data_IF_060395272438
#
_entry.id   IF_060395272438
#
_cell.length_a   1.000
_cell.length_b   1.000
_cell.length_c   1.000
_cell.angle_alpha   90.00
_cell.angle_beta   90.00
_cell.angle_gamma   90.00
#
_symmetry.space_group_name_H-M   'P 1'
#
loop_
_entity.id
_entity.type
_entity.pdbx_description
1 polymer ?
#
# COMPACT_ATOMS: atom_id res chain seq x y z
N UNK A 1 13.56 20.21 27.18
CA UNK A 1 14.69 19.62 26.66
C UNK A 1 15.09 18.79 28.29
N UNK A 2 14.79 17.42 28.20
CA UNK A 2 15.48 16.57 29.27
C UNK A 2 17.02 16.85 29.30
N UNK A 3 17.63 16.43 30.20
CA UNK A 3 19.43 17.02 29.99
C UNK A 3 19.62 14.96 30.07
N UNK A 4 20.27 15.22 28.59
CA UNK A 4 21.20 13.50 28.44
C UNK A 4 22.48 13.87 29.08
N UNK A 5 22.11 13.18 30.38
CA UNK A 5 23.53 12.61 30.90
C UNK A 5 24.23 11.92 30.21
N UNK A 6 25.66 12.39 30.30
CA UNK A 6 26.73 11.75 28.93
C UNK A 6 27.45 10.35 29.47
N UNK A 7 26.38 8.93 30.47
CA UNK A 7 27.06 8.04 30.27
C UNK A 7 26.32 6.73 30.08
N UNK A 8 25.33 6.95 28.78
CA UNK A 8 24.96 5.47 28.45
C UNK A 8 25.64 5.24 27.03
N UNK A 9 26.42 3.94 27.37
CA UNK A 9 27.17 3.60 25.99
C UNK A 9 26.10 2.98 25.17
N UNK A 10 26.77 3.04 23.36
CA UNK A 10 25.90 2.63 22.59
C UNK A 10 25.57 1.75 22.33
N UNK A 11 26.24 0.65 23.11
CA UNK A 11 25.70 -0.79 23.16
C UNK A 11 24.69 -0.86 24.53
N UNK A 12 24.33 -0.38 25.26
CA UNK A 12 23.20 -0.04 26.18
C UNK A 12 22.08 0.08 25.54
N UNK A 13 22.19 1.67 24.38
CA UNK A 13 21.14 2.04 23.73
C UNK A 13 20.64 0.94 22.96
N UNK A 14 21.51 0.01 22.20
CA UNK A 14 21.46 -0.73 20.78
C UNK A 14 20.65 -2.42 21.82
N UNK A 15 21.19 -2.35 23.09
CA UNK A 15 20.64 -3.15 23.58
C UNK A 15 19.35 -3.41 23.83
N UNK A 16 18.82 -1.99 24.64
CA UNK A 16 17.35 -1.64 25.29
C UNK A 16 16.33 -1.75 23.95
N UNK A 17 17.14 -0.97 22.88
CA UNK A 17 16.07 -1.26 21.33
C UNK A 17 16.26 -2.92 20.96
N UNK A 18 16.73 -3.44 21.18
CA UNK A 18 16.80 -5.03 20.72
C UNK A 18 16.03 -5.85 21.83
N UNK A 19 15.89 -5.41 22.84
CA UNK A 19 14.82 -6.43 23.87
C UNK A 19 13.70 -5.34 23.74
N UNK A 20 13.02 -4.18 23.72
CA UNK A 20 11.91 -3.55 23.12
C UNK A 20 11.61 -4.36 21.62
N UNK A 21 12.05 -5.24 20.82
CA UNK A 21 11.76 -5.79 19.52
C UNK A 21 11.34 -7.42 19.78
N UNK A 22 11.05 -7.43 21.17
CA UNK A 22 11.25 -8.98 21.49
C UNK A 22 9.73 -9.64 21.36
N UNK A 23 8.03 -8.86 20.96
CA UNK A 23 6.98 -9.31 20.98
C UNK A 23 5.92 -9.20 20.00
N UNK A 24 6.72 -10.03 18.89
CA UNK A 24 6.51 -10.66 17.45
C UNK A 24 4.98 -11.28 17.91
N UNK A 25 3.99 -11.07 17.79
CA UNK A 25 2.30 -11.84 17.35
C UNK A 25 2.98 -12.76 16.07
N UNK A 26 2.99 -14.48 16.84
CA UNK A 26 3.05 -15.25 16.15
C UNK A 26 2.41 -14.90 14.89
N UNK A 27 1.04 -14.29 14.50
CA UNK A 27 0.83 -14.32 13.18
C UNK A 27 1.24 -13.65 12.42
N UNK A 28 2.49 -12.39 13.01
CA UNK A 28 3.37 -11.72 11.99
C UNK A 28 4.26 -12.66 11.31
N UNK A 29 4.68 -13.68 11.10
CA UNK A 29 5.79 -14.34 11.10
C UNK A 29 5.45 -14.94 9.41
N UNK A 30 4.12 -14.54 8.51
CA UNK A 30 4.00 -15.10 7.40
C UNK A 30 4.52 -14.14 6.24
N UNK A 31 5.09 -12.85 7.01
CA UNK A 31 5.46 -11.59 5.89
C UNK A 31 4.28 -10.73 5.04
N UNK A 32 2.94 -11.23 5.10
CA UNK A 32 1.94 -10.85 4.46
C UNK A 32 0.91 -10.30 5.27
N UNK A 33 0.30 -9.01 4.79
CA UNK A 33 -0.57 -7.93 5.80
C UNK A 33 -2.00 -8.40 5.28
N UNK A 34 -2.75 -9.14 6.54
CA UNK A 34 -3.79 -9.39 6.14
C UNK A 34 -5.38 -8.62 6.12
N UNK A 35 -5.01 -7.56 4.46
CA UNK A 35 -5.99 -6.82 4.35
C UNK A 35 -7.43 -6.87 4.35
N UNK A 36 -7.82 -8.18 3.93
CA UNK A 36 -9.32 -8.56 4.04
C UNK A 36 -9.80 -9.20 4.80
N UNK A 37 -9.00 -9.82 6.02
CA UNK A 37 -9.64 -9.15 7.46
C UNK A 37 -10.03 -8.08 8.27
N UNK A 38 -8.90 -6.98 8.17
CA UNK A 38 -8.91 -5.76 8.31
C UNK A 38 -9.99 -4.96 7.89
N UNK A 39 -10.03 -5.09 6.65
CA UNK A 39 -11.24 -4.66 5.62
C UNK A 39 -12.96 -4.93 6.80
N UNK A 40 -12.86 -6.47 6.45
CA UNK A 40 -13.82 -6.96 7.20
C UNK A 40 -14.10 -6.58 9.27
N UNK A 41 -13.24 -6.57 9.66
CA UNK A 41 -13.01 -5.96 11.00
C UNK A 41 -13.94 -4.79 11.08
N UNK A 42 -12.95 -3.60 10.17
CA UNK A 42 -13.40 -2.64 10.17
C UNK A 42 -14.82 -2.42 9.85
N UNK A 43 -15.32 -2.98 8.73
CA UNK A 43 -16.77 -2.64 8.34
C UNK A 43 -17.63 -3.02 9.70
N UNK A 44 -17.64 -4.25 10.21
CA UNK A 44 -18.25 -5.20 10.89
C UNK A 44 -18.32 -4.42 12.65
N UNK A 45 -16.83 -3.30 12.98
CA UNK A 45 -16.97 -2.54 13.71
C UNK A 45 -17.85 -1.52 13.53
N UNK A 46 -18.03 -1.17 12.57
CA UNK A 46 -19.24 0.02 11.94
C UNK A 46 -20.34 -0.45 11.94
N UNK A 47 -20.65 -1.30 11.85
CA UNK A 47 -21.91 -1.85 11.76
C UNK A 47 -22.47 -1.64 10.09
N UNK A 48 -21.27 -1.79 9.18
CA UNK A 48 -21.77 -1.40 8.00
C UNK A 48 -21.87 -2.93 7.20
N UNK A 49 -22.89 -2.95 6.31
CA UNK A 49 -23.17 -4.07 5.57
C UNK A 49 -22.05 -3.84 4.76
N UNK A 50 -22.41 -5.30 3.71
CA UNK A 50 -21.11 -5.18 2.68
C UNK A 50 -21.60 -4.13 1.64
N UNK A 51 -22.94 -4.43 1.12
CA UNK A 51 -23.41 -3.58 0.03
C UNK A 51 -23.92 -2.70 0.52
N UNK A 52 -23.93 -1.75 1.97
CA UNK A 52 -23.56 -0.05 2.10
C UNK A 52 -22.31 0.21 1.80
N UNK A 53 -21.51 -0.56 1.92
CA UNK A 53 -19.62 -0.37 1.60
C UNK A 53 -19.67 -0.51 0.25
N UNK A 54 -20.38 -1.30 -0.44
CA UNK A 54 -20.40 -1.22 -1.91
C UNK A 54 -20.96 -0.12 -2.94
N UNK A 55 -21.76 0.18 -1.93
CA UNK A 55 -22.61 1.41 -2.55
C UNK A 55 -21.51 2.94 -2.20
N UNK A 56 -21.26 2.88 -1.34
CA UNK A 56 -20.26 4.17 -0.97
C UNK A 56 -18.82 4.25 -1.61
N UNK A 57 -18.24 3.03 -2.63
CA UNK A 57 -16.97 2.78 -3.15
C UNK A 57 -17.34 2.65 -4.48
N UNK A 58 -18.55 2.25 -4.90
CA UNK A 58 -19.17 1.91 -5.79
C UNK A 58 -18.37 0.70 -6.83
N UNK A 59 -17.93 0.33 -5.90
CA UNK A 59 -17.62 -1.65 -6.01
C UNK A 59 -19.05 -2.52 -6.31
N UNK A 60 -18.87 -3.93 -6.76
CA UNK A 60 -19.80 -4.62 -6.88
C UNK A 60 -19.73 -5.29 -4.85
N UNK A 61 -20.35 -5.89 -4.61
CA UNK A 61 -20.66 -6.71 -3.15
C UNK A 61 -20.10 -7.82 -3.62
N UNK A 62 -19.71 -8.42 -4.88
CA UNK A 62 -19.08 -9.79 -4.50
C UNK A 62 -17.37 -9.88 -4.75
N UNK A 63 -17.31 -8.25 -5.54
CA UNK A 63 -15.62 -8.29 -5.14
C UNK A 63 -15.48 -8.02 -3.46
N UNK A 64 -16.16 -7.22 -2.73
CA UNK A 64 -15.69 -6.83 -1.70
C UNK A 64 -15.93 -8.30 -0.85
N UNK A 65 -16.96 -9.12 -0.89
CA UNK A 65 -16.55 -10.12 -0.29
C UNK A 65 -15.36 -11.49 -1.24
N UNK A 66 -15.39 -11.01 -1.74
CA UNK A 66 -13.92 -12.10 -2.57
C UNK A 66 -12.58 -11.12 -1.87
N UNK A 67 -12.77 -10.13 -1.67
CA UNK A 67 -11.23 -9.44 -0.73
C UNK A 67 -11.52 -9.83 0.60
N UNK A 68 -12.37 -9.74 1.09
CA UNK A 68 -12.69 -9.90 2.48
C UNK A 68 -12.61 -11.63 3.05
N UNK A 69 -12.34 -12.30 2.17
CA UNK A 69 -12.61 -13.94 1.83
C UNK A 69 -11.19 -14.07 1.51
N UNK A 70 -10.33 -12.93 0.96
CA UNK A 70 -9.12 -13.17 0.72
C UNK A 70 -9.09 -14.30 -0.87
N UNK A 71 -10.36 -14.38 -1.38
CA UNK A 71 -10.19 -14.94 -2.66
C UNK A 71 -9.44 -13.89 -3.71
N UNK A 72 -9.44 -12.55 -3.23
CA UNK A 72 -8.59 -11.51 -4.32
C UNK A 72 -7.92 -10.84 -3.35
N UNK A 73 -6.89 -10.19 -4.15
CA UNK A 73 -5.79 -9.26 -3.60
C UNK A 73 -6.18 -7.78 -3.92
N UNK A 74 -6.86 -6.96 -3.35
CA UNK A 74 -6.93 -5.47 -3.39
C UNK A 74 -5.96 -4.62 -4.35
N UNK A 75 -5.98 -3.64 -5.13
CA UNK A 75 -5.19 -2.94 -5.47
C UNK A 75 -5.39 -1.93 -4.77
N UNK A 76 -4.15 -0.94 -4.88
CA UNK A 76 -4.08 0.30 -4.03
C UNK A 76 -4.82 1.23 -4.21
N UNK A 77 -5.52 1.11 -5.63
CA UNK A 77 -6.45 2.34 -5.69
C UNK A 77 -8.02 1.77 -5.02
N UNK A 78 -8.14 0.69 -4.73
CA UNK A 78 -9.17 -0.53 -3.96
C UNK A 78 -8.77 -0.03 -2.11
N UNK A 79 -7.90 0.10 -2.03
CA UNK A 79 -7.28 0.44 -0.72
C UNK A 79 -7.58 1.53 -0.33
N UNK A 80 -7.58 2.74 -1.42
CA UNK A 80 -7.40 3.91 -0.99
C UNK A 80 -9.05 4.45 -0.82
N UNK A 81 -9.80 3.85 -1.74
CA UNK A 81 -11.44 4.09 -2.01
C UNK A 81 -11.92 3.30 -0.53
N UNK A 82 -11.77 2.56 -0.27
CA UNK A 82 -12.55 1.43 1.00
C UNK A 82 -12.14 2.83 2.33
N UNK A 83 -10.60 2.95 2.53
CA UNK A 83 -10.31 3.89 3.48
C UNK A 83 -10.95 5.00 3.14
N UNK A 84 -10.97 6.02 2.31
CA UNK A 84 -12.09 6.61 2.44
C UNK A 84 -13.80 6.36 2.79
N UNK A 85 -13.96 5.47 2.20
CA UNK A 85 -15.52 5.36 2.64
C UNK A 85 -15.85 5.05 3.91
N UNK A 86 -14.70 4.40 4.87
CA UNK A 86 -15.03 4.56 6.12
C UNK A 86 -13.96 5.69 6.92
N UNK A 87 -13.68 6.98 6.31
CA UNK A 87 -13.10 8.21 6.74
C UNK A 87 -11.88 7.66 7.78
N UNK A 88 -11.08 6.76 7.17
CA UNK A 88 -9.63 6.28 7.72
C UNK A 88 -8.30 6.26 7.44
N UNK A 89 -7.37 6.57 7.49
CA UNK A 89 -5.94 6.31 6.56
C UNK A 89 -6.02 4.85 6.21
N UNK A 90 -5.29 4.97 5.24
CA UNK A 90 -5.29 3.07 4.66
C UNK A 90 -4.09 2.96 5.55
N UNK A 91 -3.64 3.49 6.82
CA UNK A 91 -2.47 2.74 7.61
C UNK A 91 -3.61 1.61 8.00
N UNK A 92 -4.62 2.44 8.72
CA UNK A 92 -5.91 1.37 9.49
C UNK A 92 -6.18 -0.12 8.86
N UNK A 93 -5.85 -0.26 7.39
CA UNK A 93 -5.93 -1.31 6.62
C UNK A 93 -4.76 -2.41 6.79
N UNK A 94 -3.68 -1.15 6.07
CA UNK A 94 -2.03 -2.14 6.02
C UNK A 94 -1.54 -2.44 7.07
N UNK A 95 -1.47 -1.69 8.16
CA UNK A 95 -0.75 -1.53 9.19
C UNK A 95 -0.43 -0.55 10.09
N UNK A 96 -0.39 -0.14 11.05
CA UNK A 96 0.24 1.06 11.67
C UNK A 96 -0.78 0.89 12.95
N UNK A 97 0.17 -0.05 14.43
CA UNK A 97 -0.70 0.17 15.17
C UNK A 97 0.32 1.04 16.36
N UNK A 98 1.04 1.32 16.16
CA UNK A 98 1.75 2.22 17.27
C UNK A 98 1.99 3.75 16.71
N UNK A 99 1.85 4.55 18.13
CA UNK A 99 1.53 5.99 17.83
C UNK A 99 3.55 6.42 18.12
N UNK A 100 4.34 6.39 17.05
CA UNK A 100 6.16 6.78 16.94
C UNK A 100 5.99 8.02 16.50
N UNK A 101 6.74 8.73 17.04
CA UNK A 101 7.36 9.98 16.04
C UNK A 101 8.17 9.46 14.79
N UNK A 102 8.73 8.36 15.01
CA UNK A 102 9.24 7.34 13.63
C UNK A 102 9.28 6.40 13.91
N UNK A 103 9.57 5.60 12.82
CA UNK A 103 9.69 4.05 12.38
C UNK A 103 10.69 3.87 11.16
N UNK A 104 11.44 2.77 11.26
CA UNK A 104 12.36 2.23 10.34
C UNK A 104 11.83 0.61 10.05
N UNK A 105 11.32 0.97 8.90
CA UNK A 105 11.46 -0.41 7.81
C UNK A 105 12.94 -0.61 6.86
N UNK A 106 13.42 -2.05 7.85
CA UNK A 106 14.13 -2.52 7.07
C UNK A 106 13.91 -3.42 5.99
N UNK A 107 14.96 -3.41 4.92
CA UNK A 107 14.46 -4.11 3.53
C UNK A 107 14.10 -5.59 4.00
N UNK A 108 14.74 -6.31 4.91
CA UNK A 108 14.15 -8.04 5.25
C UNK A 108 13.23 -7.45 5.72
N UNK A 109 12.14 -6.66 6.55
CA UNK A 109 11.39 -6.54 7.65
C UNK A 109 9.94 -5.62 6.56
N UNK A 110 10.34 -5.85 5.40
CA UNK A 110 8.93 -4.99 4.65
C UNK A 110 8.18 -6.14 4.05
N UNK A 111 6.71 -5.77 4.27
CA UNK A 111 5.51 -6.80 4.57
C UNK A 111 4.68 -6.48 3.20
N UNK A 112 4.45 -7.91 2.50
CA UNK A 112 3.78 -7.44 1.26
C UNK A 112 2.01 -7.37 1.59
N UNK A 113 1.57 -6.24 1.19
CA UNK A 113 0.16 -5.59 1.72
C UNK A 113 -1.08 -6.09 0.79
N UNK A 114 -0.04 -6.16 -0.42
CA UNK A 114 -1.48 -7.00 -1.69
C UNK A 114 -0.40 -7.35 -3.13
N UNK A 115 -0.77 -7.99 -3.39
CA UNK A 115 -0.43 -8.95 -4.93
C UNK A 115 -1.79 -9.19 -5.71
N UNK A 116 -1.88 -8.31 -6.84
CA UNK A 116 -2.76 -8.40 -7.68
C UNK A 116 -2.47 -9.08 -8.75
N UNK A 117 -3.09 -10.25 -8.95
CA UNK A 117 -2.72 -10.83 -10.12
C UNK A 117 -3.73 -10.70 -11.07
N UNK A 118 -3.08 -11.16 -12.82
CA UNK A 118 -3.80 -11.47 -14.02
C UNK A 118 -4.95 -12.77 -13.66
N UNK A 119 -6.00 -12.60 -13.94
CA UNK A 119 -7.48 -13.62 -14.19
C UNK A 119 -6.74 -14.64 -15.00
N UNK A 120 -5.49 -14.20 -15.77
CA UNK A 120 -5.01 -15.33 -16.88
C UNK A 120 -4.07 -16.06 -16.30
N UNK A 121 -3.67 -17.25 -16.21
CA UNK A 121 -2.30 -17.93 -15.73
C UNK A 121 -1.48 -17.37 -14.68
N UNK A 122 -2.42 -16.87 -13.39
CA UNK A 122 -2.04 -16.81 -12.10
C UNK A 122 -0.50 -16.06 -11.72
N UNK A 123 -0.37 -15.52 -12.75
CA UNK A 123 0.97 -14.46 -12.51
C UNK A 123 0.81 -12.99 -12.10
N UNK A 124 1.04 -12.82 -10.99
CA UNK A 124 1.03 -11.96 -9.99
C UNK A 124 1.55 -10.31 -11.40
N UNK A 125 0.64 -9.62 -11.72
CA UNK A 125 0.90 -7.98 -12.22
C UNK A 125 1.45 -6.60 -11.30
N UNK A 126 1.00 -6.82 -10.17
CA UNK A 126 1.67 -6.15 -9.12
C UNK A 126 1.48 -6.85 -7.94
N UNK A 127 2.83 -6.03 -6.90
CA UNK A 127 3.36 -6.63 -5.55
C UNK A 127 3.83 -5.19 -5.05
N UNK A 128 2.94 -5.29 -3.70
CA UNK A 128 2.77 -3.81 -2.96
C UNK A 128 3.34 -4.06 -1.66
N UNK A 129 4.58 -3.62 -1.36
CA UNK A 129 5.28 -3.98 -0.16
C UNK A 129 4.94 -2.51 0.62
N UNK A 130 4.80 -2.13 1.61
CA UNK A 130 4.33 -0.97 2.46
C UNK A 130 5.56 -0.62 3.44
N UNK A 131 6.30 0.70 3.25
CA UNK A 131 7.17 1.15 3.88
C UNK A 131 6.64 1.99 4.99
N UNK A 132 5.77 2.12 5.46
CA UNK A 132 5.53 3.18 6.81
C UNK A 132 4.56 2.08 7.73
N UNK A 133 4.37 0.80 7.66
CA UNK A 133 3.70 0.19 8.15
C UNK A 133 3.59 0.43 9.45
N UNK A 134 4.58 0.78 10.06
CA UNK A 134 4.87 0.78 11.99
C UNK A 134 4.28 2.05 12.47
N UNK A 135 4.33 3.19 11.67
CA UNK A 135 3.64 4.45 11.89
C UNK A 135 2.27 4.65 11.65
N UNK A 136 1.51 4.76 13.06
CA UNK A 136 0.19 5.05 12.90
C UNK A 136 0.19 6.56 12.69
N UNK A 137 -1.12 6.81 12.35
CA UNK A 137 -1.30 7.92 12.25
C UNK A 137 -0.60 9.46 11.08
N UNK A 138 0.09 8.46 9.72
CA UNK A 138 0.77 8.98 8.53
C UNK A 138 0.21 9.33 7.43
N UNK A 139 0.50 10.26 7.25
CA UNK A 139 -0.38 11.39 5.55
C UNK A 139 -0.05 10.88 4.79
N UNK A 140 1.67 10.01 4.80
CA UNK A 140 2.25 9.87 3.41
C UNK A 140 2.04 8.34 3.57
N UNK A 141 1.70 7.57 2.27
CA UNK A 141 1.55 5.83 2.20
C UNK A 141 2.28 5.74 0.74
N UNK A 142 3.97 5.16 2.12
CA UNK A 142 4.85 5.10 0.95
C UNK A 142 4.61 3.26 0.63
N UNK A 143 4.95 3.12 -0.70
CA UNK A 143 4.73 1.59 -0.74
C UNK A 143 6.11 1.37 -2.23
N UNK A 144 6.61 0.63 -2.08
CA UNK A 144 7.81 -0.28 -2.82
C UNK A 144 6.58 -1.21 -3.88
N UNK A 145 6.32 -0.89 -5.05
CA UNK A 145 5.59 -1.42 -6.05
C UNK A 145 6.37 -2.11 -7.20
N UNK A 146 6.40 -3.54 -7.44
CA UNK A 146 7.04 -4.18 -8.40
C UNK A 146 5.70 -4.41 -9.36
N UNK A 147 5.81 -3.86 -10.40
CA UNK A 147 5.80 -3.87 -11.96
C UNK A 147 5.62 -5.50 -12.63
N UNK A 148 4.93 -6.27 -12.99
CA UNK A 148 5.20 -7.18 -13.91
C UNK A 148 4.46 -7.03 -14.99
N UNK A 149 5.19 -7.35 -16.15
CA UNK A 149 4.67 -7.45 -17.33
C UNK A 149 3.74 -8.22 -17.64
N UNK A 150 2.69 -7.29 -18.61
CA UNK A 150 1.41 -7.92 -18.38
C UNK A 150 1.02 -8.22 -20.07
N UNK A 151 0.91 -9.44 -20.46
CA UNK A 151 0.41 -9.69 -21.75
C UNK A 151 -1.18 -8.98 -22.05
N UNK A 152 -1.62 -8.59 -21.40
CA UNK A 152 -2.54 -8.09 -22.06
C UNK A 152 -2.68 -6.69 -21.26
N UNK A 153 -2.46 -5.54 -22.18
CA UNK A 153 -2.29 -3.89 -21.54
C UNK A 153 -3.94 -3.12 -21.50
N UNK A 154 -5.20 -4.00 -21.00
CA UNK A 154 -6.39 -3.59 -21.17
C UNK A 154 -6.46 -3.43 -19.79
N UNK A 155 -6.03 -2.73 -19.06
CA UNK A 155 -6.53 -2.28 -17.71
C UNK A 155 -7.18 -1.48 -17.41
N UNK A 156 -8.24 -1.85 -15.83
CA UNK A 156 -8.91 -0.55 -15.93
C UNK A 156 -8.46 0.66 -15.24
N UNK A 157 -8.62 1.95 -15.68
CA UNK A 157 -8.01 2.95 -15.10
C UNK A 157 -8.70 3.16 -13.60
N UNK A 158 -8.24 3.56 -12.82
CA UNK A 158 -8.56 3.73 -11.43
C UNK A 158 -8.82 5.45 -11.54
N UNK A 159 -9.16 5.80 -10.45
CA UNK A 159 -9.35 7.05 -10.06
C UNK A 159 -9.54 6.78 -8.31
N UNK A 160 -9.35 7.70 -7.48
CA UNK A 160 -9.41 8.25 -5.55
C UNK A 160 -9.28 9.39 -5.48
N UNK A 161 -9.86 9.96 -4.48
CA UNK A 161 -8.95 10.96 -3.56
C UNK A 161 -7.83 11.37 -3.19
N UNK A 162 -7.17 12.50 -3.72
CA UNK A 162 -5.67 12.74 -3.00
C UNK A 162 -5.03 12.18 -4.52
N UNK A 163 -3.60 12.76 -4.04
CA UNK A 163 -2.61 12.95 -4.72
C UNK A 163 -1.25 11.89 -4.86
N UNK A 164 -0.56 11.71 -5.69
CA UNK A 164 0.14 10.42 -6.20
C UNK A 164 1.27 11.26 -6.53
N UNK A 165 2.48 10.79 -5.92
CA UNK A 165 3.81 11.14 -6.75
C UNK A 165 4.67 9.40 -6.61
N UNK A 166 4.67 9.28 -8.15
CA UNK A 166 5.91 8.19 -8.57
C UNK A 166 6.99 8.47 -8.87
N UNK A 167 8.19 7.43 -8.26
CA UNK A 167 9.59 7.79 -8.63
C UNK A 167 9.99 6.44 -9.73
N UNK A 168 10.59 6.45 -10.47
CA UNK A 168 11.20 5.28 -10.81
C UNK A 168 12.34 4.24 -10.70
N UNK A 169 12.39 2.89 -10.18
CA UNK A 169 13.74 3.00 -9.22
C UNK A 169 14.36 1.73 -10.28
N UNK A 170 13.47 1.42 -10.66
CA UNK A 170 14.63 0.43 -12.10
C UNK A 170 13.15 0.46 -13.26
N UNK A 171 13.46 -0.23 -14.44
CA UNK A 171 13.08 -0.30 -15.42
C UNK A 171 12.21 1.05 -16.59
N UNK A 172 10.96 0.41 -17.26
CA UNK A 172 10.60 1.46 -17.44
C UNK A 172 9.32 0.88 -17.51
N UNK A 173 8.15 2.52 -16.96
CA UNK A 173 6.98 2.48 -16.71
C UNK A 173 6.03 3.23 -17.60
N UNK A 174 5.02 2.44 -17.98
CA UNK A 174 3.90 3.40 -19.06
C UNK A 174 2.88 4.23 -18.24
N UNK A 175 2.53 5.06 -18.01
CA UNK A 175 1.82 6.15 -16.92
C UNK A 175 0.60 6.39 -18.07
N UNK A 176 -0.59 6.31 -17.80
CA UNK A 176 -1.76 7.00 -18.39
C UNK A 176 -2.47 7.62 -17.47
N UNK A 177 -2.59 9.21 -17.62
CA UNK A 177 -3.54 10.19 -17.51
C UNK A 177 -4.60 10.45 -18.36
N UNK A 178 -5.77 9.94 -17.64
CA UNK A 178 -6.78 10.27 -18.72
C UNK A 178 -6.58 10.28 -20.16
N UNK A 179 -6.48 11.47 -21.25
CA UNK A 179 -5.78 10.81 -22.42
C UNK A 179 -4.75 10.89 -22.46
N UNK A 180 -3.92 11.45 -21.54
CA UNK A 180 -2.02 11.52 -21.55
C UNK A 180 -1.29 10.42 -21.32
N UNK A 181 -0.50 9.81 -22.10
CA UNK A 181 0.04 8.67 -21.66
C UNK A 181 1.59 9.06 -22.20
N UNK A 182 2.56 8.76 -21.54
CA UNK A 182 4.15 8.82 -21.40
C UNK A 182 5.18 7.65 -20.68
N UNK A 183 6.08 7.37 -20.98
CA UNK A 183 6.91 6.39 -20.77
C UNK A 183 7.83 6.87 -20.24
N UNK A 184 7.99 6.58 -18.93
CA UNK A 184 9.09 7.17 -17.72
C UNK A 184 10.29 5.81 -17.77
N UNK A 185 11.65 6.32 -17.80
CA UNK A 185 12.63 5.86 -17.39
C UNK A 185 13.08 5.60 -15.82
N UNK A 186 14.57 4.66 -15.13
CA UNK A 186 15.16 5.16 -14.30
C UNK A 186 15.38 6.54 -14.25
N UNK A 187 15.02 6.86 -12.89
CA UNK A 187 15.42 8.42 -12.23
C UNK A 187 14.28 9.28 -12.84
N UNK A 188 13.40 9.09 -13.54
CA UNK A 188 12.61 9.67 -13.86
C UNK A 188 11.05 9.56 -12.78
N UNK A 189 10.55 10.54 -12.83
CA UNK A 189 9.40 11.09 -11.52
C UNK A 189 7.89 11.34 -12.35
N UNK A 190 6.80 11.39 -11.58
CA UNK A 190 5.66 12.19 -11.99
C UNK A 190 5.15 12.64 -10.64
N UNK A 191 4.07 13.31 -10.73
CA UNK A 191 3.15 13.98 -9.62
C UNK A 191 1.89 14.51 -9.92
N UNK A 192 0.99 13.54 -9.39
CA UNK A 192 -0.45 14.34 -10.28
C UNK A 192 -2.03 14.12 -8.96
N UNK A 193 -2.69 14.68 -9.20
CA UNK A 193 -3.62 14.62 -8.23
C UNK A 193 -4.29 13.09 -8.88
N UNK A 194 -5.08 12.19 -7.65
CA UNK A 194 -5.43 10.67 -8.36
C UNK A 194 -6.58 10.44 -8.68
N UNK A 195 -7.77 11.47 -8.87
CA UNK A 195 -8.94 12.10 -9.15
C UNK A 195 -8.60 11.69 -10.84
N UNK A 196 -7.93 11.85 -11.46
CA UNK A 196 -7.73 11.79 -12.74
C UNK A 196 -7.35 10.18 -12.97
N UNK A 197 -8.21 9.38 -13.85
CA UNK A 197 -8.48 8.54 -14.31
C UNK A 197 -7.09 7.91 -14.44
N UNK A 198 -6.30 7.43 -13.96
CA UNK A 198 -4.84 6.58 -14.19
C UNK A 198 -4.60 5.19 -14.43
N UNK A 199 -3.76 5.08 -14.95
CA UNK A 199 -3.46 3.47 -15.00
C UNK A 199 -1.57 3.71 -15.06
N UNK A 200 -0.81 2.78 -14.54
CA UNK A 200 0.30 2.56 -14.09
C UNK A 200 1.22 1.00 -14.31
N UNK A 201 2.15 0.80 -15.38
CA UNK A 201 2.39 -0.27 -15.82
C UNK A 201 3.94 -0.53 -16.53
N UNK A 202 4.35 -1.71 -16.19
CA UNK A 202 5.85 -2.51 -16.86
C UNK A 202 5.34 -1.55 -18.44
N UNK A 203 6.77 -0.42 -19.33
CA UNK A 203 6.75 -0.31 -20.34
C UNK A 203 7.08 -1.20 -21.42
N UNK A 204 7.67 -2.24 -21.16
CA UNK A 204 8.33 -3.50 -21.95
C UNK A 204 7.92 -5.14 -21.32
N UNK A 205 8.86 -5.79 -21.54
CA UNK A 205 8.67 -7.39 -21.28
C UNK A 205 9.33 -7.69 -20.11
N UNK A 206 10.23 -6.67 -19.14
CA UNK A 206 11.09 -6.71 -17.88
C UNK A 206 10.05 -6.40 -16.94
N UNK A 207 10.40 -6.87 -15.60
CA UNK A 207 10.28 -5.66 -14.14
C UNK A 207 10.41 -4.58 -14.23
N UNK A 208 9.24 -3.59 -13.91
CA UNK A 208 9.67 -2.36 -13.34
C UNK A 208 9.44 -2.26 -12.36
N UNK A 209 10.39 -1.39 -11.43
CA UNK A 209 10.30 -1.14 -9.74
C UNK A 209 10.38 0.25 -9.35
N UNK A 210 9.44 0.50 -8.81
CA UNK A 210 8.51 2.13 -8.37
C UNK A 210 8.19 2.29 -6.82
N UNK A 211 8.90 3.45 -6.58
CA UNK A 211 8.14 4.10 -5.15
C UNK A 211 7.39 4.40 -5.25
N UNK A 212 5.90 4.15 -4.82
CA UNK A 212 4.60 5.18 -5.45
C UNK A 212 4.47 5.63 -3.53
N UNK A 213 4.16 7.56 -3.44
CA UNK A 213 3.66 7.58 -2.29
C UNK A 213 2.54 8.47 -2.85
N UNK A 214 1.09 8.00 -1.98
CA UNK A 214 -0.16 8.05 -1.87
C UNK A 214 -0.15 9.20 -0.51
N UNK A 215 -1.01 10.24 -0.64
CA UNK A 215 -1.65 11.05 -0.03
C UNK A 215 -2.89 11.64 0.09
N UNK A 216 -4.00 10.96 0.88
CA UNK A 216 -5.36 10.91 0.96
C UNK A 216 -5.70 12.43 1.30
N UNK A 217 -5.26 13.48 1.27
CA UNK A 217 -6.03 14.74 1.66
C UNK A 217 -6.61 14.85 2.74
N UNK A 218 -6.11 14.11 3.71
CA UNK A 218 -6.81 14.80 5.03
C UNK A 218 -5.26 14.75 6.18
#
# INVERSE_FOLDING_TARGET
LPDITRDESLDDLLSRMAEESGDRDPAEASGEVQVGDRIRQLRDSRGVTVQQLADRTGFSAALLIQIENRMTSPSLGILVKIANAFDVSISSIVGGKEEREFFIVRKADRRIVSRVGLKEGGKTAYTYEALGAGKAGRKMEPFLVRLTPLSDRHVSRNSHEGEEFIYVLSGMVEVFLADYCDVLSEGDCIYYNSTIPHHVHSADDNEAVILAVIYQGK
#
